data_IF_021453129267
#
_entry.id   IF_021453129267
#
_cell.length_a   1.000
_cell.length_b   1.000
_cell.length_c   1.000
_cell.angle_alpha   90.00
_cell.angle_beta   90.00
_cell.angle_gamma   90.00
#
_symmetry.space_group_name_H-M   'P 1'
#
loop_
_entity.id
_entity.type
_entity.pdbx_description
1 polymer ?
#
# COMPACT_ATOMS: atom_id res chain seq x y z
N UNK A 1 20.98 -4.16 -23.45
CA UNK A 1 20.96 -3.58 -21.92
C UNK A 1 21.44 -3.72 -20.59
N UNK A 2 21.79 -5.08 -20.76
CA UNK A 2 22.09 -5.77 -19.17
C UNK A 2 22.82 -5.27 -17.92
N UNK A 3 23.26 -4.24 -18.86
CA UNK A 3 24.36 -2.97 -17.63
C UNK A 3 23.49 -1.88 -17.38
N UNK A 4 22.18 -1.36 -18.08
CA UNK A 4 21.22 -0.39 -17.94
C UNK A 4 20.04 -1.12 -16.54
N UNK A 5 19.83 -1.92 -16.42
CA UNK A 5 19.29 -2.90 -15.63
C UNK A 5 19.75 -3.07 -14.35
N UNK A 6 21.53 -3.47 -14.33
CA UNK A 6 22.17 -3.47 -12.90
C UNK A 6 22.25 -2.41 -11.77
N UNK A 7 22.80 -2.61 -10.86
CA UNK A 7 22.71 -1.72 -9.46
C UNK A 7 24.36 -1.53 -8.92
N UNK A 8 24.96 -1.25 -10.21
CA UNK A 8 26.55 -1.29 -9.61
C UNK A 8 27.41 -0.95 -8.39
N UNK A 9 26.29 0.04 -7.67
CA UNK A 9 26.63 0.08 -6.24
C UNK A 9 26.14 -1.20 -5.27
N UNK A 10 25.77 -2.05 -5.64
CA UNK A 10 25.51 -3.65 -4.89
C UNK A 10 26.46 -4.88 -5.92
N UNK A 11 27.11 -4.64 -6.93
CA UNK A 11 27.92 -5.51 -7.68
C UNK A 11 29.08 -6.30 -6.82
N UNK A 12 29.57 -5.10 -5.79
CA UNK A 12 31.23 -5.04 -5.13
C UNK A 12 30.86 -5.62 -4.36
N UNK A 13 29.38 -6.48 -3.14
CA UNK A 13 29.32 -6.41 -2.06
C UNK A 13 29.69 -7.99 -2.00
N UNK A 14 30.47 -8.77 -0.77
CA UNK A 14 30.80 -9.60 -0.56
C UNK A 14 29.20 -11.00 -0.12
N UNK A 15 29.15 -12.29 -0.63
CA UNK A 15 28.31 -12.76 0.02
C UNK A 15 27.67 -12.81 1.46
N UNK A 16 28.77 -12.45 2.30
CA UNK A 16 28.77 -11.82 3.56
C UNK A 16 28.07 -11.15 3.89
N UNK A 17 28.55 -10.14 3.23
CA UNK A 17 28.10 -8.81 3.69
C UNK A 17 26.61 -8.17 3.20
N UNK A 18 26.28 -8.89 1.61
CA UNK A 18 24.81 -9.60 1.22
C UNK A 18 24.04 -9.79 1.88
N UNK A 19 23.94 -10.75 2.84
CA UNK A 19 23.31 -11.68 3.37
C UNK A 19 23.32 -11.08 4.76
N UNK A 20 24.05 -10.03 4.99
CA UNK A 20 24.00 -9.46 6.67
C UNK A 20 23.08 -8.41 6.40
N UNK A 21 23.48 -7.52 5.68
CA UNK A 21 22.66 -6.41 4.87
C UNK A 21 20.96 -7.09 4.07
N UNK A 22 20.90 -8.16 4.38
CA UNK A 22 19.51 -8.61 3.25
C UNK A 22 19.04 -8.80 5.01
N UNK A 23 19.11 -9.26 5.68
CA UNK A 23 18.97 -9.73 7.34
C UNK A 23 18.25 -8.39 8.11
N UNK A 24 19.55 -7.28 8.27
CA UNK A 24 19.40 -6.03 9.16
C UNK A 24 17.94 -5.27 8.39
N UNK A 25 18.08 -5.33 6.96
CA UNK A 25 16.83 -4.72 5.85
C UNK A 25 15.16 -5.53 6.29
N UNK A 26 15.76 -6.80 6.52
CA UNK A 26 14.01 -7.58 6.72
C UNK A 26 14.02 -6.93 8.49
N UNK A 27 15.01 -6.86 8.99
CA UNK A 27 14.70 -6.39 10.46
C UNK A 27 13.91 -5.28 10.62
N UNK A 28 14.41 -4.36 9.37
CA UNK A 28 13.45 -2.95 9.66
C UNK A 28 12.48 -2.94 8.94
N UNK A 29 12.06 -3.86 8.04
CA UNK A 29 10.80 -3.89 7.61
C UNK A 29 9.71 -4.21 8.17
N UNK A 30 10.17 -5.34 9.31
CA UNK A 30 9.77 -6.14 10.30
C UNK A 30 8.80 -5.29 11.55
N UNK A 31 10.04 -4.26 11.58
CA UNK A 31 9.90 -3.12 12.55
C UNK A 31 8.84 -2.42 11.89
N UNK A 32 8.90 -1.59 11.08
CA UNK A 32 8.45 -0.95 9.99
C UNK A 32 6.88 -1.73 10.20
N UNK A 33 6.37 -3.57 9.94
CA UNK A 33 5.31 -3.68 9.62
C UNK A 33 4.43 -3.46 11.71
N UNK A 34 5.62 -3.84 12.62
CA UNK A 34 4.86 -3.48 13.73
C UNK A 34 4.60 -2.17 14.20
N UNK A 35 5.24 -1.35 13.69
CA UNK A 35 5.57 0.23 14.41
C UNK A 35 4.56 0.91 13.80
N UNK A 36 3.99 0.26 12.24
CA UNK A 36 3.36 1.57 11.61
C UNK A 36 2.24 1.96 12.03
N UNK A 37 1.52 1.37 13.00
CA UNK A 37 0.19 2.48 13.78
C UNK A 37 0.78 3.15 14.80
N UNK A 38 1.94 3.56 14.90
CA UNK A 38 2.17 4.99 15.80
C UNK A 38 2.38 6.09 14.89
N UNK A 39 3.06 6.28 13.62
CA UNK A 39 2.77 6.93 12.53
C UNK A 39 1.13 7.56 11.84
N UNK A 40 0.21 6.15 12.01
CA UNK A 40 -0.83 6.62 11.61
C UNK A 40 -1.87 7.06 13.18
N UNK A 41 -1.42 6.85 13.66
CA UNK A 41 -2.24 7.53 15.03
C UNK A 41 -1.80 9.21 15.15
N UNK A 42 -0.29 8.82 15.11
CA UNK A 42 0.13 10.63 14.75
C UNK A 42 -0.26 11.39 13.97
N UNK A 43 -0.71 11.08 12.55
CA UNK A 43 -1.35 11.86 11.78
C UNK A 43 -2.76 11.60 11.47
N UNK A 44 -3.34 11.12 12.64
CA UNK A 44 -4.87 10.68 12.63
C UNK A 44 -5.21 12.17 13.54
N UNK A 45 -4.28 12.23 14.66
CA UNK A 45 -4.03 12.63 15.65
C UNK A 45 -4.15 14.64 15.34
N UNK A 46 -2.96 15.09 14.24
CA UNK A 46 -2.84 16.02 13.53
C UNK A 46 -3.90 16.15 13.06
N UNK A 47 -4.49 15.53 12.22
CA UNK A 47 -5.69 15.31 11.50
C UNK A 47 -7.13 15.67 11.50
N UNK A 48 -7.11 16.05 13.29
CA UNK A 48 -7.97 16.03 14.34
C UNK A 48 -7.88 17.70 14.04
N UNK A 49 -9.54 18.59 13.32
CA UNK A 49 -9.18 19.67 13.60
C UNK A 49 -9.40 20.08 14.93
N UNK A 50 -10.73 19.88 15.50
CA UNK A 50 -10.95 20.18 16.76
C UNK A 50 -9.67 20.35 17.77
N UNK A 51 -8.79 18.73 18.09
CA UNK A 51 -7.76 18.76 18.78
C UNK A 51 -6.69 20.22 18.26
N UNK A 52 -6.14 19.90 16.93
CA UNK A 52 -5.51 21.50 16.30
C UNK A 52 -5.80 22.56 17.10
N UNK A 53 -6.98 22.75 16.63
CA UNK A 53 -7.34 24.15 17.23
C UNK A 53 -7.04 24.49 18.58
N UNK A 54 -7.68 23.57 19.59
CA UNK A 54 -7.95 23.96 21.13
C UNK A 54 -5.82 24.30 21.34
N UNK A 55 -4.70 23.26 20.82
CA UNK A 55 -3.90 22.88 21.13
C UNK A 55 -2.81 24.10 20.86
N UNK A 56 -2.74 24.39 19.09
CA UNK A 56 -2.43 25.52 18.53
C UNK A 56 -2.91 27.04 18.10
N UNK A 57 -2.74 27.96 19.20
CA UNK A 57 -3.34 29.20 18.74
C UNK A 57 -3.57 29.82 17.56
N UNK A 58 -2.81 29.63 16.55
CA UNK A 58 -2.90 30.16 15.35
C UNK A 58 -3.82 29.88 14.52
N UNK A 59 -4.30 28.19 14.81
CA UNK A 59 -4.66 27.69 13.92
C UNK A 59 -6.83 28.03 14.69
N UNK A 60 -6.58 28.45 15.46
CA UNK A 60 -8.05 29.13 16.04
C UNK A 60 -9.35 29.83 15.06
N UNK A 61 -8.46 30.48 14.02
CA UNK A 61 -9.28 31.29 13.33
C UNK A 61 -10.40 29.60 12.38
N UNK A 62 -9.98 28.38 12.58
CA UNK A 62 -10.48 27.76 12.21
C UNK A 62 -12.21 27.12 12.95
N UNK A 63 -12.23 27.97 13.73
CA UNK A 63 -13.31 27.60 14.43
C UNK A 63 -14.03 29.01 13.97
N UNK A 64 -13.71 29.49 13.56
CA UNK A 64 -14.77 30.76 12.68
C UNK A 64 -15.47 30.72 11.51
N UNK A 65 -14.69 29.62 11.35
CA UNK A 65 -15.71 29.14 9.46
C UNK A 65 -16.73 28.85 9.81
N UNK A 66 -17.70 28.63 8.53
CA UNK A 66 -18.95 28.49 8.64
C UNK A 66 -18.84 26.73 8.74
N UNK A 67 -19.99 26.40 9.23
CA UNK A 67 -20.13 25.15 9.15
C UNK A 67 -19.75 23.75 8.64
N UNK A 68 -20.76 24.09 7.11
CA UNK A 68 -20.75 23.41 6.02
C UNK A 68 -18.85 23.23 5.52
N UNK A 69 -18.45 24.27 5.15
CA UNK A 69 -16.72 24.30 4.51
C UNK A 69 -16.35 23.48 5.79
N UNK A 70 -16.53 24.02 7.12
CA UNK A 70 -15.84 22.96 8.20
C UNK A 70 -15.83 22.06 8.50
N UNK A 71 -16.82 21.09 7.80
CA UNK A 71 -17.30 20.13 8.09
C UNK A 71 -16.65 19.22 6.71
N UNK A 72 -16.61 19.81 5.47
CA UNK A 72 -15.82 19.60 4.33
C UNK A 72 -14.30 19.02 5.15
N UNK A 73 -13.61 20.32 5.61
CA UNK A 73 -12.36 19.88 6.26
C UNK A 73 -12.20 18.98 7.00
N UNK A 74 -13.04 18.89 8.29
CA UNK A 74 -13.21 17.83 9.14
C UNK A 74 -12.76 16.61 8.39
N UNK A 75 -13.56 16.32 7.19
CA UNK A 75 -13.58 14.92 6.32
C UNK A 75 -12.47 14.66 5.74
N UNK A 76 -12.16 15.42 4.64
CA UNK A 76 -10.86 15.60 4.27
C UNK A 76 -9.71 15.43 4.25
N UNK A 77 -9.33 16.22 5.35
CA UNK A 77 -8.17 16.36 5.83
C UNK A 77 -7.72 14.96 6.37
N UNK A 78 -8.25 14.27 7.75
CA UNK A 78 -7.93 13.48 7.71
C UNK A 78 -7.10 12.02 6.90
N UNK A 79 -8.23 11.93 5.86
CA UNK A 79 -8.03 11.05 4.85
C UNK A 79 -7.28 11.60 4.04
N UNK A 80 -6.93 12.79 3.85
CA UNK A 80 -5.94 13.10 2.98
C UNK A 80 -4.40 12.85 3.77
N UNK A 81 -4.36 13.11 4.83
CA UNK A 81 -3.44 13.22 5.47
C UNK A 81 -2.64 11.53 5.59
N UNK A 82 -3.78 10.92 5.72
CA UNK A 82 -3.67 8.99 5.80
C UNK A 82 -2.94 8.33 4.57
N UNK A 83 -3.91 9.14 3.45
CA UNK A 83 -3.44 8.97 2.04
C UNK A 83 -1.93 9.08 1.86
N UNK A 84 -1.82 10.47 1.91
CA UNK A 84 -0.15 10.87 2.06
C UNK A 84 0.96 9.83 2.64
N UNK A 85 0.22 9.87 3.64
CA UNK A 85 1.13 8.76 5.08
C UNK A 85 1.50 7.43 4.09
N UNK A 86 0.68 6.37 3.81
CA UNK A 86 0.41 5.40 3.01
C UNK A 86 1.14 5.32 1.53
N UNK A 87 1.23 6.67 0.66
CA UNK A 87 1.75 6.89 -0.25
C UNK A 87 3.27 7.05 -0.03
N UNK A 88 4.08 7.06 1.40
CA UNK A 88 5.07 6.93 1.18
C UNK A 88 6.06 5.42 1.60
N UNK A 89 5.39 4.64 1.84
CA UNK A 89 5.42 3.65 2.31
C UNK A 89 6.00 2.95 1.77
N UNK A 90 5.41 2.85 0.30
CA UNK A 90 6.14 1.88 -1.20
C UNK A 90 7.45 2.33 -1.17
N UNK A 91 8.06 4.17 -1.59
CA UNK A 91 9.14 4.39 -1.89
C UNK A 91 10.35 3.93 -0.36
N UNK A 92 9.86 3.80 0.83
CA UNK A 92 10.20 3.44 2.02
C UNK A 92 10.63 2.17 1.93
N UNK A 93 9.75 1.43 1.54
CA UNK A 93 9.97 -0.35 1.14
C UNK A 93 11.06 -0.67 0.06
N UNK A 94 11.12 0.04 -0.93
CA UNK A 94 11.76 0.48 -1.93
C UNK A 94 13.43 0.63 -1.34
N UNK A 95 13.50 2.09 -1.16
CA UNK A 95 15.02 1.79 -0.27
C UNK A 95 15.57 1.55 0.74
N UNK A 96 14.67 0.19 1.42
CA UNK A 96 15.05 -0.84 2.15
C UNK A 96 15.40 -2.05 1.33
N UNK A 97 14.68 -2.44 0.12
CA UNK A 97 15.01 -3.35 -0.77
C UNK A 97 16.44 -3.05 -1.63
N UNK A 98 16.08 -1.93 -1.92
CA UNK A 98 18.11 -1.43 -2.35
C UNK A 98 18.87 -1.58 -1.72
N UNK A 99 18.78 -0.86 -0.25
CA UNK A 99 19.74 -1.38 0.86
C UNK A 99 20.41 -2.80 0.71
N UNK A 100 19.04 -3.65 0.76
CA UNK A 100 19.46 -4.85 1.50
C UNK A 100 20.30 -5.76 0.27
N UNK A 101 21.27 -4.89 -0.98
CA UNK A 101 22.46 -5.01 -1.81
C UNK A 101 21.74 -6.43 -3.23
N UNK A 102 20.86 -5.94 -3.48
CA UNK A 102 20.24 -6.58 -4.51
C UNK A 102 20.66 -6.11 -5.78
N UNK A 103 21.28 -6.91 -6.56
CA UNK A 103 22.20 -6.55 -8.01
C UNK A 103 21.06 -5.61 -9.16
N UNK A 104 19.84 -6.07 -9.37
CA UNK A 104 19.27 -5.71 -10.35
C UNK A 104 17.68 -4.94 -10.02
N UNK A 105 17.33 -3.86 -10.53
CA UNK A 105 16.73 -2.85 -10.35
C UNK A 105 15.12 -4.03 -10.74
N UNK A 106 14.97 -5.53 -11.27
CA UNK A 106 13.63 -5.85 -11.14
C UNK A 106 13.72 -7.04 -9.72
N UNK A 107 15.41 -7.33 -9.31
CA UNK A 107 15.27 -7.84 -8.22
C UNK A 107 14.33 -6.85 -6.78
N UNK A 108 15.24 -5.25 -6.95
CA UNK A 108 14.44 -4.32 -5.93
C UNK A 108 13.04 -4.49 -5.93
N UNK A 109 12.26 -4.11 -7.64
CA UNK A 109 10.61 -4.21 -6.97
C UNK A 109 10.27 -5.60 -6.63
N UNK A 110 10.75 -6.69 -7.37
CA UNK A 110 10.34 -7.83 -6.56
C UNK A 110 10.49 -8.03 -5.37
N UNK A 111 11.71 -7.43 -4.61
CA UNK A 111 11.27 -7.68 -3.11
C UNK A 111 10.86 -6.71 -2.34
N UNK A 112 10.74 -5.42 -2.95
CA UNK A 112 9.42 -4.77 -2.72
C UNK A 112 8.25 -5.07 -3.24
N UNK A 113 7.67 -5.87 -3.90
CA UNK A 113 6.71 -6.45 -4.00
C UNK A 113 6.17 -7.40 -2.44
N UNK A 114 7.14 -8.52 -2.38
CA UNK A 114 7.47 -9.36 -1.16
C UNK A 114 6.86 -8.28 0.68
N UNK A 115 7.99 -7.70 0.39
CA UNK A 115 7.90 -6.54 1.94
C UNK A 115 6.60 -6.13 1.64
N UNK A 116 5.67 -5.17 0.91
CA UNK A 116 4.67 -4.46 0.75
C UNK A 116 3.41 -5.83 0.90
N UNK A 117 3.44 -6.95 0.14
CA UNK A 117 2.49 -7.75 0.38
C UNK A 117 2.24 -8.00 1.93
N UNK A 118 3.62 -8.69 2.43
CA UNK A 118 3.57 -9.20 3.75
C UNK A 118 3.01 -7.95 4.62
N UNK A 119 3.33 -6.36 4.31
CA UNK A 119 2.49 -5.36 5.29
C UNK A 119 1.33 -5.34 5.10
N UNK A 120 0.33 -5.28 3.77
CA UNK A 120 -1.00 -5.81 3.86
C UNK A 120 -1.37 -6.71 4.42
N UNK A 121 -0.79 -7.45 4.35
CA UNK A 121 -1.27 -8.91 4.86
C UNK A 121 -1.04 -8.84 6.59
N UNK A 122 -0.21 -8.22 7.18
CA UNK A 122 -0.53 -8.36 8.78
C UNK A 122 -1.03 -6.98 9.36
N UNK A 123 -0.82 -5.81 8.39
CA UNK A 123 -1.51 -4.58 8.66
C UNK A 123 -2.75 -4.69 8.30
N UNK A 124 -3.18 -4.61 7.36
CA UNK A 124 -4.28 -4.39 6.47
C UNK A 124 -5.72 -5.34 6.75
N UNK A 125 -5.41 -6.95 7.16
CA UNK A 125 -5.95 -8.27 7.07
C UNK A 125 -5.94 -8.76 8.65
N UNK A 126 -4.77 -8.94 8.93
CA UNK A 126 -4.71 -9.11 10.40
C UNK A 126 -5.11 -8.58 11.67
N UNK A 127 -4.51 -7.17 11.58
CA UNK A 127 -3.99 -6.15 13.05
C UNK A 127 -5.60 -6.01 12.76
N UNK A 128 -6.29 -5.65 11.28
CA UNK A 128 -7.42 -5.08 11.53
C UNK A 128 -8.90 -6.26 12.04
N UNK A 129 -8.23 -7.00 11.59
CA UNK A 129 -9.38 -8.59 11.96
C UNK A 129 -9.32 -8.19 13.13
N UNK A 130 -8.36 -8.91 13.77
CA UNK A 130 -7.91 -8.51 15.38
C UNK A 130 -8.88 -7.52 15.70
N UNK A 131 -8.39 -6.54 15.58
CA UNK A 131 -9.42 -5.21 16.02
C UNK A 131 -10.87 -5.16 16.02
N UNK A 132 -11.26 -6.14 15.29
CA UNK A 132 -13.00 -5.94 14.57
C UNK A 132 -13.47 -6.76 16.32
N UNK A 133 -12.34 -7.46 16.63
CA UNK A 133 -12.73 -8.91 17.51
C UNK A 133 -12.74 -7.95 18.73
N UNK A 134 -12.10 -7.07 18.81
CA UNK A 134 -11.70 -6.76 20.31
C UNK A 134 -12.37 -5.23 20.80
N UNK A 135 -13.49 -4.55 20.20
CA UNK A 135 -13.87 -3.87 20.42
C UNK A 135 -15.30 -3.42 21.27
N UNK A 136 -15.19 -4.80 21.80
CA UNK A 136 -16.16 -5.12 22.82
C UNK A 136 -15.86 -5.45 24.43
N UNK A 137 -14.29 -5.69 24.52
CA UNK A 137 -13.59 -5.66 25.60
C UNK A 137 -12.06 -5.58 25.55
N UNK A 138 -11.91 -4.23 25.55
CA UNK A 138 -9.93 -4.37 25.31
C UNK A 138 -9.02 -4.76 26.72
N UNK A 139 -9.97 -4.89 28.00
CA UNK A 139 -9.62 -5.63 28.91
C UNK A 139 -9.41 -7.49 29.30
N UNK A 140 -11.06 -7.80 28.66
CA UNK A 140 -10.59 -9.54 28.49
C UNK A 140 -9.65 -9.69 27.41
N UNK A 141 -9.28 -8.97 26.40
CA UNK A 141 -8.28 -9.41 25.57
C UNK A 141 -6.66 -9.75 25.59
N UNK A 142 -6.20 -8.05 26.99
CA UNK A 142 -5.04 -8.63 27.23
C UNK A 142 -5.28 -10.08 28.41
N UNK A 143 -5.95 -10.53 28.84
CA UNK A 143 -6.02 -11.65 29.38
C UNK A 143 -6.21 -12.95 28.53
N UNK A 144 -6.98 -12.72 28.05
CA UNK A 144 -6.91 -13.93 26.63
C UNK A 144 -5.41 -13.97 25.81
N UNK A 145 -4.69 -13.31 25.53
CA UNK A 145 -3.71 -13.12 25.50
C UNK A 145 -2.29 -14.43 25.97
N UNK A 146 -2.66 -14.05 27.37
CA UNK A 146 -2.13 -14.99 27.99
C UNK A 146 -2.55 -16.46 27.94
N UNK A 147 -3.37 -16.88 27.38
CA UNK A 147 -4.16 -18.01 26.99
C UNK A 147 -4.50 -18.70 25.57
N UNK A 148 -2.60 -19.40 25.31
CA UNK A 148 -3.44 -19.40 23.57
C UNK A 148 -4.20 -19.85 22.89
N UNK A 149 -5.37 -20.76 23.57
CA UNK A 149 -6.35 -21.79 23.31
C UNK A 149 -7.81 -20.42 22.85
N UNK A 150 -7.62 -19.40 23.85
CA UNK A 150 -8.97 -18.50 24.25
C UNK A 150 -8.23 -17.62 22.86
N UNK A 151 -7.06 -17.04 22.94
CA UNK A 151 -6.84 -16.13 22.30
C UNK A 151 -6.97 -16.97 20.28
N UNK A 152 -6.81 -17.90 19.71
CA UNK A 152 -7.31 -18.71 18.46
C UNK A 152 -8.61 -18.50 18.61
N UNK A 153 -9.71 -18.77 19.56
CA UNK A 153 -11.09 -18.27 19.45
C UNK A 153 -11.19 -17.48 18.91
N UNK A 154 -10.65 -16.47 20.09
CA UNK A 154 -11.54 -14.70 19.31
C UNK A 154 -10.98 -14.48 18.52
N UNK A 155 -9.67 -15.00 17.59
CA UNK A 155 -9.20 -14.25 16.60
C UNK A 155 -10.31 -14.70 15.48
N UNK A 156 -11.06 -16.33 15.60
CA UNK A 156 -12.38 -17.42 14.84
C UNK A 156 -13.22 -16.52 14.96
N UNK A 157 -13.70 -15.75 15.69
CA UNK A 157 -15.09 -14.75 16.07
C UNK A 157 -14.72 -13.21 15.38
N UNK A 158 -13.72 -13.00 15.58
CA UNK A 158 -13.39 -12.09 14.63
C UNK A 158 -13.66 -11.94 13.32
N UNK A 159 -13.22 -13.07 12.58
CA UNK A 159 -13.11 -13.21 10.96
C UNK A 159 -14.60 -12.63 10.62
N UNK A 160 -15.65 -13.52 11.15
CA UNK A 160 -17.18 -13.15 10.24
C UNK A 160 -17.59 -12.08 10.95
N UNK A 161 -17.05 -10.88 12.15
CA UNK A 161 -17.41 -9.54 12.40
C UNK A 161 -16.21 -8.62 11.23
N UNK A 162 -15.62 -8.91 10.87
CA UNK A 162 -14.94 -8.41 10.10
C UNK A 162 -15.91 -8.23 8.93
N UNK A 163 -15.98 -8.80 8.51
CA UNK A 163 -16.71 -9.41 7.15
C UNK A 163 -17.59 -8.30 6.00
N UNK A 164 -18.29 -7.49 7.34
CA UNK A 164 -18.99 -6.31 6.38
C UNK A 164 -17.86 -5.44 6.57
N UNK A 165 -16.70 -4.76 6.80
CA UNK A 165 -15.83 -4.30 6.34
C UNK A 165 -15.23 -4.61 5.24
N UNK A 166 -14.72 -5.54 5.04
CA UNK A 166 -14.15 -6.50 4.01
C UNK A 166 -15.62 -6.19 2.83
N UNK A 167 -16.43 -6.81 2.85
CA UNK A 167 -17.22 -6.26 1.62
C UNK A 167 -17.42 -5.24 1.41
N UNK A 168 -17.46 -3.70 2.22
CA UNK A 168 -17.28 -2.44 1.85
C UNK A 168 -15.68 -1.98 1.35
N UNK A 169 -15.20 -3.04 1.89
CA UNK A 169 -13.63 -2.39 1.80
C UNK A 169 -13.15 -2.83 -0.22
N UNK A 170 -13.92 -4.23 -0.43
CA UNK A 170 -13.92 -4.59 -1.53
C UNK A 170 -14.82 -3.52 -2.80
N UNK A 171 -15.71 -3.46 -2.60
CA UNK A 171 -16.86 -2.47 -3.56
C UNK A 171 -15.86 -1.32 -3.60
N UNK A 172 -15.16 -0.63 -2.48
CA UNK A 172 -14.84 0.60 -2.53
C UNK A 172 -13.77 0.80 -3.49
N UNK A 173 -12.65 0.09 -2.80
CA UNK A 173 -11.54 -0.33 -3.78
C UNK A 173 -11.92 -0.19 -5.37
N UNK A 174 -12.35 -1.40 -5.26
CA UNK A 174 -12.84 -1.92 -7.10
C UNK A 174 -13.04 -0.72 -7.47
N UNK A 175 -14.30 0.39 -7.36
CA UNK A 175 -14.59 1.33 -7.95
C UNK A 175 -13.23 2.65 -8.03
N UNK A 176 -12.91 2.83 -6.65
CA UNK A 176 -12.08 4.14 -6.67
C UNK A 176 -10.47 3.60 -7.48
N UNK A 177 -9.84 2.30 -7.26
CA UNK A 177 -8.49 2.19 -8.02
C UNK A 177 -9.11 2.33 -9.63
N UNK A 178 -10.33 1.34 -9.71
CA UNK A 178 -10.54 1.67 -11.74
C UNK A 178 -10.42 2.81 -12.07
N UNK A 179 -11.24 3.86 -11.56
CA UNK A 179 -11.35 5.38 -11.53
C UNK A 179 -10.39 6.35 -11.62
N UNK A 180 -9.54 5.58 -10.56
CA UNK A 180 -8.43 6.48 -10.55
C UNK A 180 -7.17 6.16 -11.26
N UNK A 181 -6.87 4.69 -11.84
CA UNK A 181 -6.36 4.68 -13.34
C UNK A 181 -7.00 4.94 -14.40
N UNK A 182 -8.28 4.85 -14.90
CA UNK A 182 -9.13 6.01 -15.66
C UNK A 182 -8.78 7.34 -16.18
N UNK A 183 -8.97 8.07 -14.83
CA UNK A 183 -8.96 8.87 -14.89
C UNK A 183 -7.53 9.90 -14.98
N UNK A 184 -6.43 9.13 -14.55
CA UNK A 184 -5.06 9.88 -14.57
C UNK A 184 -4.78 11.13 -14.20
N UNK A 185 -5.83 11.39 -12.87
CA UNK A 185 -5.76 12.78 -11.93
C UNK A 185 -4.35 12.86 -11.02
N UNK A 186 -3.70 11.78 -10.60
CA UNK A 186 -2.74 11.89 -9.55
C UNK A 186 -1.43 11.94 -10.54
N UNK A 187 -1.25 11.38 -11.95
CA UNK A 187 -0.01 11.55 -12.87
C UNK A 187 -0.40 12.90 -12.99
N UNK A 188 -1.46 13.28 -13.74
CA UNK A 188 -1.57 14.62 -13.79
C UNK A 188 -0.94 15.88 -13.33
N UNK A 189 -1.48 15.83 -12.10
CA UNK A 189 -0.72 16.83 -10.82
C UNK A 189 0.46 16.23 -10.57
N UNK A 190 0.92 15.65 -10.54
CA UNK A 190 2.20 15.44 -10.75
C UNK A 190 3.25 15.61 -11.91
N UNK A 191 2.72 16.03 -12.79
CA UNK A 191 3.35 16.12 -14.40
C UNK A 191 3.27 17.34 -14.07
N UNK A 192 2.16 18.81 -13.41
CA UNK A 192 2.57 20.11 -13.19
C UNK A 192 3.53 20.55 -12.04
N UNK A 193 3.02 19.59 -11.06
CA UNK A 193 4.05 20.00 -10.03
C UNK A 193 5.58 19.49 -10.35
N UNK A 194 6.19 18.77 -11.03
CA UNK A 194 7.40 18.27 -11.63
C UNK A 194 7.62 19.36 -12.65
N UNK A 195 7.19 19.91 -13.81
CA UNK A 195 7.71 20.76 -14.48
C UNK A 195 7.76 21.83 -13.77
N UNK A 196 6.91 22.82 -13.03
CA UNK A 196 7.23 23.69 -12.39
C UNK A 196 8.30 23.58 -11.14
N UNK A 197 8.97 22.85 -10.81
CA UNK A 197 9.56 22.68 -9.63
C UNK A 197 11.22 21.89 -10.68
N UNK A 198 11.10 20.96 -10.89
CA UNK A 198 12.23 20.16 -11.76
C UNK A 198 12.33 20.53 -13.04
N UNK A 199 11.64 21.61 -14.19
CA UNK A 199 11.80 21.84 -15.01
C UNK A 199 12.97 22.89 -15.49
N UNK A 200 13.75 22.71 -14.51
CA UNK A 200 15.21 23.93 -14.76
C UNK A 200 15.74 24.19 -16.17
N UNK A 201 15.80 23.06 -16.71
CA UNK A 201 16.68 22.89 -18.31
C UNK A 201 15.34 22.45 -19.16
N UNK A 202 16.09 22.89 -20.91
CA UNK A 202 15.24 22.40 -21.45
C UNK A 202 15.25 21.14 -21.85
N UNK A 203 16.62 20.26 -21.62
CA UNK A 203 16.60 19.09 -21.61
C UNK A 203 15.58 18.11 -20.56
N UNK A 204 15.72 18.65 -19.45
CA UNK A 204 14.92 17.63 -18.51
C UNK A 204 13.35 17.88 -18.96
N UNK A 205 13.45 19.38 -19.45
CA UNK A 205 11.77 19.65 -19.35
C UNK A 205 11.10 18.49 -21.14
N UNK A 206 11.90 18.16 -21.88
CA UNK A 206 11.66 17.45 -23.08
C UNK A 206 11.18 16.03 -22.45
N UNK A 207 12.07 15.20 -21.77
CA UNK A 207 12.10 14.08 -20.69
C UNK A 207 10.68 14.45 -19.77
N UNK A 208 10.60 15.14 -19.23
CA UNK A 208 9.59 14.69 -18.33
C UNK A 208 7.92 15.26 -19.30
N UNK A 209 7.75 15.85 -20.32
CA UNK A 209 6.95 15.96 -21.39
C UNK A 209 6.70 14.47 -22.46
N UNK A 210 7.50 13.96 -22.73
CA UNK A 210 7.82 12.71 -23.79
C UNK A 210 8.31 11.27 -23.13
N UNK A 211 8.67 11.13 -21.91
CA UNK A 211 9.10 10.14 -21.34
C UNK A 211 7.78 9.49 -20.29
N UNK A 212 7.07 8.23 -20.93
CA UNK A 212 5.81 7.98 -20.00
C UNK A 212 6.00 7.07 -18.72
N UNK A 213 5.19 7.10 -18.45
CA UNK A 213 5.83 5.94 -16.85
C UNK A 213 5.71 4.75 -16.99
N UNK A 214 6.53 3.88 -16.46
CA UNK A 214 6.40 2.77 -16.97
C UNK A 214 5.41 1.72 -15.31
N UNK A 215 4.62 0.71 -15.53
CA UNK A 215 3.96 0.23 -14.42
C UNK A 215 4.78 0.13 -13.12
N UNK A 216 4.39 -0.11 -11.80
CA UNK A 216 4.93 0.08 -10.93
C UNK A 216 4.82 -1.33 -9.88
N UNK A 217 5.42 -2.11 -10.63
CA UNK A 217 4.96 -3.64 -10.82
C UNK A 217 4.73 -4.04 -9.15
N UNK A 218 5.98 -3.53 -8.22
CA UNK A 218 6.45 -3.62 -6.57
C UNK A 218 5.09 -3.29 -5.92
N UNK A 219 4.36 -2.43 -6.67
CA UNK A 219 3.42 -1.86 -6.03
C UNK A 219 1.87 -2.44 -6.30
N UNK A 220 1.37 -2.71 -7.66
CA UNK A 220 0.97 -3.34 -8.22
C UNK A 220 0.09 -4.48 -7.98
N UNK A 221 0.80 -5.43 -8.03
CA UNK A 221 0.85 -6.78 -7.39
C UNK A 221 0.35 -7.10 -6.42
N UNK A 222 0.77 -6.50 -4.84
CA UNK A 222 0.48 -6.73 -3.87
C UNK A 222 -0.77 -6.17 -3.73
N UNK A 223 -1.13 -4.79 -4.33
CA UNK A 223 -2.38 -4.48 -4.29
C UNK A 223 -3.59 -5.40 -4.76
N UNK A 224 -3.10 -6.04 -5.77
CA UNK A 224 -4.32 -7.16 -6.54
C UNK A 224 -4.20 -8.63 -5.81
N UNK A 225 -3.10 -8.92 -5.26
CA UNK A 225 -3.38 -10.08 -4.53
C UNK A 225 -3.70 -10.11 -3.45
N UNK A 226 -3.60 -8.86 -2.49
CA UNK A 226 -4.27 -8.53 -1.18
C UNK A 226 -6.18 -8.06 -1.37
N UNK A 227 -6.53 -8.13 -2.78
CA UNK A 227 -8.12 -8.42 -2.71
C UNK A 227 -8.37 -9.75 -3.23
N UNK A 228 -7.51 -10.50 -3.40
CA UNK A 228 -7.62 -12.11 -4.60
C UNK A 228 -7.92 -12.58 -2.70
N UNK A 229 -6.78 -12.10 -1.96
CA UNK A 229 -6.53 -13.12 -0.52
C UNK A 229 -8.22 -12.41 0.08
N UNK A 230 -8.98 -11.30 0.29
CA UNK A 230 -9.90 -11.32 1.05
C UNK A 230 -10.80 -11.91 0.08
N UNK A 231 -10.79 -12.05 -0.63
CA UNK A 231 -12.15 -12.77 -1.69
C UNK A 231 -12.08 -14.43 -1.51
N UNK A 232 -10.75 -14.65 -1.62
CA UNK A 232 -10.98 -16.35 -1.33
C UNK A 232 -10.68 -16.31 0.40
N UNK A 233 -10.73 -15.49 1.21
CA UNK A 233 -10.48 -15.90 3.07
C UNK A 233 -12.34 -15.67 3.31
N UNK A 234 -12.93 -14.85 2.33
CA UNK A 234 -14.13 -14.76 2.81
C UNK A 234 -14.93 -15.48 1.74
N UNK A 235 -14.95 -16.04 1.18
CA UNK A 235 -15.63 -17.00 -0.18
C UNK A 235 -16.64 -18.17 0.72
N UNK A 236 -16.56 -18.57 1.75
CA UNK A 236 -17.15 -19.38 2.53
C UNK A 236 -18.03 -18.00 3.32
N UNK A 237 -17.54 -17.72 4.33
CA UNK A 237 -18.42 -16.85 5.34
C UNK A 237 -19.00 -15.91 4.75
N UNK A 238 -18.70 -14.95 3.66
CA UNK A 238 -19.69 -14.17 3.04
C UNK A 238 -19.54 -14.12 1.43
N UNK A 239 -20.39 -15.04 0.50
CA UNK A 239 -20.52 -15.28 -0.60
C UNK A 239 -20.24 -14.02 -1.27
N UNK A 240 -21.40 -12.85 -0.97
CA UNK A 240 -21.28 -11.56 -1.59
C UNK A 240 -20.38 -10.87 -1.64
N UNK A 241 -19.22 -11.51 -0.99
CA UNK A 241 -17.96 -10.27 -1.34
C UNK A 241 -16.96 -10.98 -2.72
N UNK A 242 -17.23 -12.39 -2.80
CA UNK A 242 -17.00 -12.85 -4.13
C UNK A 242 -17.98 -11.70 -5.81
N UNK A 243 -18.97 -11.81 -5.26
CA UNK A 243 -19.98 -10.83 -6.51
C UNK A 243 -18.88 -9.48 -6.40
N UNK A 244 -18.87 -8.50 -5.49
CA UNK A 244 -17.81 -7.71 -5.70
C UNK A 244 -16.52 -7.77 -6.26
N UNK A 245 -16.10 -8.89 -5.68
CA UNK A 245 -14.87 -9.02 -6.32
C UNK A 245 -14.50 -9.61 -7.60
N UNK A 246 -16.07 -9.78 -8.15
CA UNK A 246 -15.45 -10.02 -10.09
C UNK A 246 -15.61 -9.01 -10.33
N UNK A 247 -16.58 -8.10 -10.03
CA UNK A 247 -16.69 -6.62 -10.39
C UNK A 247 -15.60 -5.77 -10.32
N UNK A 248 -14.81 -5.95 -9.31
CA UNK A 248 -13.75 -5.07 -8.94
C UNK A 248 -13.04 -5.55 -10.07
N UNK A 249 -12.70 -6.98 -9.86
CA UNK A 249 -11.53 -7.47 -10.88
C UNK A 249 -11.39 -6.99 -12.32
N UNK A 250 -12.98 -7.34 -13.03
CA UNK A 250 -13.39 -7.12 -14.18
C UNK A 250 -13.29 -5.44 -14.06
N UNK A 251 -13.47 -4.69 -13.65
CA UNK A 251 -13.51 -2.77 -13.58
C UNK A 251 -11.45 -2.91 -13.97
N UNK A 252 -11.17 -3.58 -12.96
CA UNK A 252 -9.52 -3.47 -13.04
C UNK A 252 -8.85 -3.70 -14.68
N UNK A 253 -9.53 -4.93 -14.66
CA UNK A 253 -8.70 -5.49 -15.98
C UNK A 253 -9.14 -4.64 -17.19
N UNK A 254 -10.34 -4.17 -17.46
CA UNK A 254 -10.15 -2.99 -18.43
C UNK A 254 -9.49 -1.55 -18.35
N UNK A 255 -9.87 -0.95 -17.19
CA UNK A 255 -8.21 0.11 -16.46
C UNK A 255 -6.99 -0.33 -16.97
N UNK A 256 -6.83 -1.36 -16.68
CA UNK A 256 -5.12 -1.57 -16.68
C UNK A 256 -5.01 -2.46 -18.57
N UNK A 257 -6.10 -2.57 -18.93
CA UNK A 257 -6.08 -2.80 -20.67
C UNK A 257 -5.52 -1.59 -21.25
N UNK A 258 -6.60 -0.08 -20.99
CA UNK A 258 -6.60 0.57 -21.34
C UNK A 258 -5.21 1.11 -20.95
N UNK A 259 -4.60 1.41 -19.98
CA UNK A 259 -3.09 1.77 -19.53
C UNK A 259 -1.93 0.92 -20.05
N UNK A 260 -2.10 -0.22 -20.40
CA UNK A 260 -1.10 -0.76 -21.01
C UNK A 260 -1.46 -0.62 -22.68
N UNK A 261 -2.11 -0.12 -22.92
CA UNK A 261 -2.06 -0.11 -24.18
C UNK A 261 -1.92 1.60 -24.87
N UNK A 262 -1.89 2.67 -24.02
CA UNK A 262 -2.22 3.83 -24.21
C UNK A 262 -1.62 4.83 -23.34
N UNK A 263 -1.13 4.40 -22.00
CA UNK A 263 -0.29 5.02 -21.07
C UNK A 263 0.84 4.70 -20.68
N UNK A 264 1.11 3.43 -20.61
CA UNK A 264 2.04 3.00 -19.95
C UNK A 264 3.43 2.98 -21.26
N UNK A 265 4.59 3.17 -20.63
CA UNK A 265 5.74 3.00 -22.09
C UNK A 265 6.50 1.38 -20.96
N UNK A 266 6.39 0.67 -21.90
CA UNK A 266 7.02 -0.99 -21.48
C UNK A 266 8.56 -0.47 -21.81
N UNK A 267 9.77 0.04 -21.17
CA UNK A 267 11.28 0.22 -21.25
C UNK A 267 11.60 -1.43 -20.87
N UNK A 268 12.36 -1.87 -21.90
CA UNK A 268 13.03 -2.80 -21.58
C UNK A 268 13.58 -2.91 -20.40
N UNK A 269 13.92 -1.69 -19.88
CA UNK A 269 14.90 -1.99 -18.61
C UNK A 269 14.07 -2.50 -17.12
N UNK A 270 12.87 -2.28 -17.38
CA UNK A 270 12.16 -2.61 -16.35
C UNK A 270 10.67 -3.96 -16.70
N UNK A 271 11.50 -4.79 -17.67
CA UNK A 271 11.24 -6.24 -18.17
C UNK A 271 11.01 -7.24 -16.93
N UNK A 272 9.96 -7.66 -16.66
CA UNK A 272 9.48 -8.50 -15.46
C UNK A 272 10.15 -10.00 -15.30
N UNK A 273 10.38 -10.25 -16.60
CA UNK A 273 10.32 -11.92 -17.21
C UNK A 273 10.01 -12.91 -16.82
N UNK A 274 8.35 -12.41 -16.50
CA UNK A 274 7.58 -13.13 -15.81
C UNK A 274 7.90 -13.71 -14.14
N UNK A 275 8.89 -13.11 -13.41
CA UNK A 275 9.36 -13.74 -12.48
C UNK A 275 8.06 -13.04 -11.15
N UNK A 276 7.69 -11.84 -11.46
CA UNK A 276 6.49 -11.19 -10.76
C UNK A 276 5.29 -12.33 -10.45
N UNK A 277 4.86 -12.87 -11.87
CA UNK A 277 3.51 -13.77 -11.73
C UNK A 277 4.26 -14.96 -11.23
N UNK A 278 5.30 -15.50 -11.01
CA UNK A 278 5.37 -16.89 -10.27
C UNK A 278 5.66 -16.50 -8.86
N UNK A 279 5.88 -15.72 -8.68
CA UNK A 279 6.03 -14.97 -6.99
C UNK A 279 4.81 -14.79 -6.46
N UNK A 280 3.46 -14.27 -7.40
CA UNK A 280 2.44 -14.44 -7.18
C UNK A 280 1.72 -15.38 -6.61
N UNK A 281 1.97 -16.46 -7.66
CA UNK A 281 0.92 -17.47 -7.64
C UNK A 281 1.80 -18.27 -6.58
N UNK A 282 2.76 -18.38 -5.58
CA UNK A 282 3.46 -18.43 -4.41
C UNK A 282 3.09 -18.12 -3.34
N UNK A 283 2.61 -16.34 -3.21
CA UNK A 283 2.46 -16.26 -2.33
C UNK A 283 0.34 -16.64 -1.82
N UNK A 284 -0.22 -16.83 -3.32
CA UNK A 284 -1.46 -17.21 -2.95
C UNK A 284 -1.61 -18.64 -2.61
N UNK A 285 -0.55 -19.59 -3.06
CA UNK A 285 -0.45 -21.02 -2.25
C UNK A 285 -0.24 -20.99 -1.28
N UNK A 286 0.48 -20.40 -0.56
CA UNK A 286 1.00 -20.49 0.67
C UNK A 286 -0.29 -19.81 1.90
N UNK A 287 -1.37 -18.90 1.16
CA UNK A 287 -2.60 -18.70 1.48
C UNK A 287 -3.35 -19.60 1.33
N UNK A 288 -3.47 -20.66 0.61
CA UNK A 288 -4.43 -21.77 0.05
C UNK A 288 -3.99 -23.08 1.20
N UNK A 289 -3.30 -23.38 1.81
CA UNK A 289 -2.53 -24.46 2.28
C UNK A 289 -2.63 -24.13 3.84
#
# INVERSE_FOLDING_TARGET
>A
DVYKRQVWENMSFNPYERKLRTCACWGVTWLTVIFWAIPVALVSLFSNVDYMSDKIGFLGWIKKIPSVPLGIIKGVLPTTALAILNSLLPPWLRFHARMSGVPTRNLIELSLMTRFFIFMIVQNFIILTVLAGIQQNLEAFWDDVKEPKKFVQDISSAIPRASSFYLSYMALIGLSASAGIFSQIIPLLLYYVKIRFLGSTPRKLWHLRNDFNSPAWGTLYPSTLFMTVIAFGYMVLQPVTNGFACVAFFLLYLAYRYSYLYVFDCKPIKETAGQFFVKAIHFLSLIHI
#
